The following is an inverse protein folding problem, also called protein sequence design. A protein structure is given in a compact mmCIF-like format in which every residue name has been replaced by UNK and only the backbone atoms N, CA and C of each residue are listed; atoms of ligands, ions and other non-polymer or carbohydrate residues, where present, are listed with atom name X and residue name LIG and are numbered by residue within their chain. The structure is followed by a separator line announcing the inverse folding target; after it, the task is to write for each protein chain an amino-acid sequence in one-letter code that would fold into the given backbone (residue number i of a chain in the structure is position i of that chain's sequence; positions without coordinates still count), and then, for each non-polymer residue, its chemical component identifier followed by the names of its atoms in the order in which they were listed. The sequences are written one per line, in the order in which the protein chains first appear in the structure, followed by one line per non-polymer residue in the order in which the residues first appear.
data_IF_345921405901
#
_entry.id   IF_345921405901
#
_cell.length_a   1.000
_cell.length_b   1.000
_cell.length_c   1.000
_cell.angle_alpha   90.00
_cell.angle_beta   90.00
_cell.angle_gamma   90.00
#
_symmetry.space_group_name_H-M   'P 1'
#
loop_
_entity.id
_entity.type
_entity.pdbx_description
1 polymer ?
#
# COMPACT_ATOMS: atom_id res chain seq x y z
N UNK A 1 29.52 -18.57 -17.50
CA UNK A 1 29.91 -17.49 -16.68
C UNK A 1 29.08 -16.60 -15.86
N UNK A 2 28.95 -16.87 -14.34
CA UNK A 2 28.10 -16.07 -13.14
C UNK A 2 28.40 -14.41 -13.71
N UNK A 3 27.84 -13.88 -14.22
CA UNK A 3 27.66 -12.82 -13.65
C UNK A 3 27.72 -12.21 -12.33
N UNK A 4 28.99 -11.20 -12.20
CA UNK A 4 28.78 -10.84 -10.76
C UNK A 4 28.35 -9.62 -10.29
N UNK A 5 27.47 -10.09 -10.02
CA UNK A 5 26.12 -8.54 -9.94
C UNK A 5 26.88 -7.83 -9.05
N UNK A 6 26.83 -6.44 -9.28
CA UNK A 6 27.58 -5.61 -8.04
C UNK A 6 25.89 -5.43 -7.17
N UNK A 7 26.06 -5.42 -5.71
CA UNK A 7 24.94 -5.27 -4.80
C UNK A 7 24.69 -3.89 -4.75
N UNK A 8 25.51 -2.83 -5.07
CA UNK A 8 25.31 -1.38 -5.23
C UNK A 8 24.52 -0.83 -6.10
N UNK A 9 24.41 -2.01 -7.79
CA UNK A 9 23.37 -1.28 -8.81
C UNK A 9 21.73 -2.36 -8.82
N UNK A 10 21.65 -3.27 -7.56
CA UNK A 10 20.82 -4.30 -7.59
C UNK A 10 19.56 -3.11 -6.84
N UNK A 11 18.12 -3.74 -7.21
CA UNK A 11 17.13 -3.02 -6.89
C UNK A 11 16.59 -3.43 -5.80
N UNK A 12 16.49 -4.84 -5.74
CA UNK A 12 16.20 -5.67 -4.42
C UNK A 12 17.30 -7.00 -4.28
N UNK A 13 17.80 -6.62 -3.68
CA UNK A 13 18.54 -7.83 -2.82
C UNK A 13 17.90 -9.12 -2.53
N UNK A 14 17.79 -10.29 -2.92
CA UNK A 14 17.81 -11.63 -2.71
C UNK A 14 18.96 -12.63 -1.91
N UNK A 15 18.67 -12.85 -0.34
CA UNK A 15 19.85 -13.96 0.54
C UNK A 15 19.20 -14.51 0.62
N UNK A 16 20.14 -15.91 0.70
CA UNK A 16 19.82 -17.32 0.96
C UNK A 16 20.30 -17.47 2.18
N UNK A 17 19.86 -17.99 3.85
CA UNK A 17 20.92 -17.87 4.95
C UNK A 17 20.21 -19.34 5.40
N UNK A 18 20.63 -20.47 5.58
CA UNK A 18 20.06 -21.87 5.83
C UNK A 18 18.74 -21.63 5.10
N UNK A 19 17.48 -21.64 6.47
CA UNK A 19 15.87 -22.08 5.79
C UNK A 19 15.63 -20.75 5.77
N UNK A 20 16.17 -19.00 6.04
CA UNK A 20 15.58 -18.22 5.84
C UNK A 20 16.18 -17.30 4.31
N UNK A 21 14.88 -16.70 3.66
CA UNK A 21 14.96 -15.92 2.74
C UNK A 21 14.97 -14.50 2.97
N UNK A 22 15.77 -13.88 2.78
CA UNK A 22 16.06 -12.07 3.12
C UNK A 22 15.58 -11.17 1.98
N UNK A 23 14.86 -10.57 1.42
CA UNK A 23 14.49 -9.85 0.83
C UNK A 23 14.95 -8.09 1.26
N UNK A 24 15.82 -7.50 0.51
CA UNK A 24 16.35 -5.95 0.83
C UNK A 24 15.80 -5.33 -0.38
N UNK A 25 14.79 -4.44 -0.39
CA UNK A 25 14.58 -3.35 -0.83
C UNK A 25 15.86 -2.19 -0.99
N UNK A 26 16.44 -2.18 -1.81
CA UNK A 26 17.88 -1.58 -1.83
C UNK A 26 18.15 -0.49 -2.88
N UNK A 27 17.31 0.58 -2.81
CA UNK A 27 17.20 1.96 -3.39
C UNK A 27 17.21 3.24 -2.29
N UNK A 28 17.90 2.82 -0.97
CA UNK A 28 17.60 3.97 -0.27
C UNK A 28 17.98 5.30 -0.11
N UNK A 29 18.30 6.09 -1.37
CA UNK A 29 17.94 7.60 -2.05
C UNK A 29 17.00 7.94 -2.55
N UNK A 30 16.38 6.86 -3.09
CA UNK A 30 14.61 7.01 -3.97
C UNK A 30 13.89 6.32 -2.58
N UNK A 31 14.26 6.51 -1.55
CA UNK A 31 13.35 6.06 -0.22
C UNK A 31 12.45 4.11 -0.62
N UNK A 32 13.30 3.29 -0.90
CA UNK A 32 12.89 2.39 -1.86
C UNK A 32 11.74 1.95 -2.46
N UNK A 33 11.45 3.20 -3.61
CA UNK A 33 10.13 2.88 -4.39
C UNK A 33 10.41 1.80 -4.82
N UNK A 34 8.67 0.77 -5.42
CA UNK A 34 8.45 0.03 -6.54
C UNK A 34 8.70 0.85 -7.51
N UNK A 35 9.44 0.18 -8.21
CA UNK A 35 9.60 0.33 -9.85
C UNK A 35 8.75 -1.22 -10.48
N UNK A 36 8.73 -0.88 -11.73
CA UNK A 36 8.74 -2.83 -12.73
C UNK A 36 9.80 -3.83 -12.09
N UNK A 37 11.08 -3.19 -12.01
CA UNK A 37 11.98 -3.90 -11.53
C UNK A 37 11.97 -4.60 -10.03
N UNK A 38 11.41 -3.88 -9.59
CA UNK A 38 11.54 -4.35 -7.91
C UNK A 38 10.61 -5.13 -7.71
N UNK A 39 8.98 -4.47 -8.73
CA UNK A 39 7.94 -6.13 -8.74
C UNK A 39 8.19 -7.20 -9.52
N UNK A 40 9.49 -7.35 -10.41
CA UNK A 40 9.64 -8.37 -11.31
C UNK A 40 10.10 -9.37 -10.67
N UNK A 41 11.39 -8.71 -9.74
CA UNK A 41 12.68 -10.24 -8.51
C UNK A 41 11.77 -10.17 -7.61
N UNK A 42 10.70 -9.20 -7.14
CA UNK A 42 10.02 -9.83 -5.84
C UNK A 42 8.56 -10.92 -6.85
N UNK A 43 8.56 -10.92 -7.58
CA UNK A 43 7.61 -11.82 -7.93
C UNK A 43 8.46 -13.03 -8.49
N UNK A 44 9.78 -13.16 -8.65
CA UNK A 44 10.66 -14.05 -9.14
C UNK A 44 11.18 -14.83 -8.03
N UNK A 45 11.59 -13.70 -7.15
CA UNK A 45 11.72 -14.31 -5.90
C UNK A 45 10.85 -15.36 -5.01
N UNK A 46 9.77 -14.61 -4.80
CA UNK A 46 8.42 -15.19 -3.96
C UNK A 46 8.50 -16.50 -4.88
N UNK A 47 8.08 -16.31 -6.19
CA UNK A 47 8.06 -17.77 -6.69
C UNK A 47 9.07 -18.58 -6.29
N UNK A 48 10.04 -18.21 -6.61
CA UNK A 48 10.88 -19.39 -6.40
C UNK A 48 11.05 -20.03 -5.11
N UNK A 49 11.32 -19.25 -4.01
CA UNK A 49 10.94 -19.54 -2.51
C UNK A 49 9.50 -20.10 -2.24
N UNK A 50 8.39 -19.61 -2.74
CA UNK A 50 7.27 -20.40 -2.17
C UNK A 50 7.81 -21.79 -2.68
N UNK A 51 8.23 -22.50 -3.53
CA UNK A 51 8.49 -23.80 -4.14
C UNK A 51 9.38 -24.72 -3.66
N UNK A 52 10.36 -24.08 -2.88
CA UNK A 52 11.95 -24.34 -2.47
C UNK A 52 11.65 -25.16 -1.22
N UNK A 53 11.67 -26.57 -0.50
CA UNK A 53 11.29 -26.50 0.47
C UNK A 53 12.38 -26.52 1.41
N UNK A 54 13.31 -25.56 1.08
CA UNK A 54 14.82 -25.54 2.22
C UNK A 54 14.38 -23.69 2.92
N UNK A 55 13.64 -22.91 1.73
CA UNK A 55 12.90 -21.70 2.11
C UNK A 55 11.68 -21.97 3.55
N UNK A 56 11.64 -21.66 4.33
CA UNK A 56 11.10 -21.83 5.39
C UNK A 56 10.67 -20.68 6.55
N UNK A 57 11.03 -19.42 5.99
CA UNK A 57 11.01 -17.78 6.39
C UNK A 57 11.25 -17.24 5.44
N UNK A 58 10.65 -16.38 5.38
CA UNK A 58 10.68 -14.89 4.17
C UNK A 58 10.79 -13.37 5.39
N UNK A 59 12.09 -13.33 5.11
CA UNK A 59 12.12 -11.44 5.77
C UNK A 59 12.27 -10.44 4.64
N UNK A 60 11.24 -9.54 5.13
CA UNK A 60 11.47 -8.41 3.96
C UNK A 60 11.90 -6.90 4.61
N UNK A 61 12.92 -6.59 4.59
CA UNK A 61 13.26 -5.44 4.73
C UNK A 61 13.35 -4.37 3.95
N UNK A 62 13.55 -2.58 3.98
CA UNK A 62 14.00 -1.71 3.13
C UNK A 62 15.46 -1.28 4.00
N UNK A 63 16.13 -1.09 3.12
CA UNK A 63 17.31 -0.09 3.25
C UNK A 63 17.71 1.39 3.49
N UNK A 64 18.52 1.68 4.09
CA UNK A 64 18.26 2.99 4.96
C UNK A 64 17.20 3.35 5.91
N UNK A 65 16.63 4.73 5.32
CA UNK A 65 15.23 5.25 6.01
C UNK A 65 14.18 5.29 5.99
N UNK A 66 13.69 3.96 5.32
CA UNK A 66 12.22 3.68 4.92
C UNK A 66 12.49 2.29 4.44
N UNK A 67 11.29 1.85 5.11
CA UNK A 67 10.89 0.33 4.41
C UNK A 67 10.53 0.56 2.95
N UNK A 68 9.94 1.14 2.81
CA UNK A 68 8.94 1.49 1.08
C UNK A 68 7.94 3.15 1.15
N UNK A 69 8.48 3.79 0.10
CA UNK A 69 7.75 4.77 0.19
C UNK A 69 6.67 4.79 -1.05
N UNK A 70 6.52 3.64 -1.17
CA UNK A 70 5.38 3.70 -2.74
C UNK A 70 6.15 3.45 -3.56
N UNK A 71 4.95 3.38 -5.14
CA UNK A 71 4.66 2.67 -6.27
C UNK A 71 5.96 4.19 -7.08
N UNK A 72 6.96 3.81 -7.92
CA UNK A 72 7.36 5.04 -8.96
C UNK A 72 6.26 5.74 -9.55
N UNK A 73 6.48 7.34 -9.41
CA UNK A 73 5.48 7.88 -9.82
C UNK A 73 6.14 8.48 -11.05
N UNK A 74 7.39 8.60 -10.75
CA UNK A 74 7.87 9.12 -12.04
C UNK A 74 7.86 8.31 -13.25
N UNK A 75 7.87 6.38 -13.07
CA UNK A 75 7.83 5.28 -14.33
C UNK A 75 6.88 6.00 -14.79
N UNK A 76 5.55 6.05 -13.76
CA UNK A 76 4.33 6.36 -14.61
C UNK A 76 3.77 7.40 -15.48
N UNK A 77 4.61 9.19 -15.12
CA UNK A 77 4.61 10.20 -15.52
C UNK A 77 5.41 9.98 -16.64
N UNK A 78 6.50 9.59 -17.09
CA UNK A 78 7.53 9.49 -18.17
C UNK A 78 6.89 8.70 -18.94
N UNK A 79 5.51 7.53 -19.28
CA UNK A 79 5.04 7.19 -19.91
C UNK A 79 3.94 7.86 -19.79
N UNK A 80 3.16 8.49 -19.51
CA UNK A 80 1.86 9.22 -19.81
C UNK A 80 1.12 9.17 -20.91
N UNK A 81 1.79 9.78 -22.10
CA UNK A 81 1.34 9.65 -23.70
C UNK A 81 1.56 8.50 -24.51
N UNK A 82 1.72 7.53 -23.85
CA UNK A 82 1.82 6.08 -24.24
C UNK A 82 0.10 5.71 -24.06
N UNK A 83 -0.34 4.76 -25.03
CA UNK A 83 -1.99 4.35 -25.10
C UNK A 83 -2.34 3.39 -23.52
N UNK A 84 -0.75 2.25 -23.44
CA UNK A 84 -0.63 1.67 -22.05
C UNK A 84 0.47 1.74 -21.24
N UNK A 85 0.56 3.28 -20.43
CA UNK A 85 1.64 3.53 -19.80
C UNK A 85 1.67 2.68 -18.60
N UNK A 86 2.83 1.83 -18.73
CA UNK A 86 3.41 0.74 -17.70
C UNK A 86 2.10 -0.06 -17.09
N UNK A 87 1.37 -0.70 -18.13
CA UNK A 87 0.23 -1.30 -17.68
C UNK A 87 0.64 -2.53 -17.05
N UNK A 88 1.62 -2.75 -17.14
CA UNK A 88 2.42 -4.39 -17.57
C UNK A 88 2.56 -4.67 -15.93
N UNK A 89 3.28 -3.51 -15.15
CA UNK A 89 3.79 -3.72 -13.81
C UNK A 89 2.61 -3.42 -12.74
N UNK A 90 1.90 -2.50 -13.28
CA UNK A 90 0.15 -2.40 -12.33
C UNK A 90 -0.18 -4.54 -12.15
N UNK A 91 -0.59 -4.94 -13.55
CA UNK A 91 -1.26 -6.29 -13.44
C UNK A 91 -0.04 -6.98 -12.57
N UNK A 92 0.92 -6.56 -12.48
CA UNK A 92 2.21 -7.86 -11.96
C UNK A 92 2.07 -7.17 -10.28
N UNK A 93 2.06 -5.88 -10.20
CA UNK A 93 1.94 -5.55 -8.54
C UNK A 93 0.37 -6.19 -7.86
N UNK A 94 -0.51 -6.12 -8.40
CA UNK A 94 -2.03 -6.24 -8.02
C UNK A 94 -2.16 -8.37 -7.79
N UNK A 95 -1.23 -8.61 -8.85
CA UNK A 95 -1.24 -10.03 -8.71
C UNK A 95 0.04 -10.72 -7.56
N UNK A 96 0.92 -9.65 -7.66
CA UNK A 96 1.74 -9.95 -6.61
C UNK A 96 1.18 -9.23 -5.16
N UNK A 97 0.13 -8.46 -4.92
CA UNK A 97 -0.35 -8.32 -3.65
C UNK A 97 -1.17 -9.64 -3.68
N UNK A 98 -1.97 -10.08 -4.26
CA UNK A 98 -2.57 -11.47 -4.13
C UNK A 98 -1.18 -12.64 -3.30
N UNK A 99 -0.54 -12.85 -3.71
CA UNK A 99 0.26 -13.60 -3.25
C UNK A 99 0.98 -13.21 -2.02
N UNK A 100 1.36 -12.34 -1.59
CA UNK A 100 1.66 -11.65 -0.48
C UNK A 100 0.69 -11.71 0.59
N UNK A 101 -0.56 -11.87 0.51
CA UNK A 101 -1.74 -11.91 1.17
C UNK A 101 -1.80 -12.84 1.26
N UNK A 102 -2.11 -13.99 0.76
CA UNK A 102 -1.95 -15.68 0.74
C UNK A 102 -0.80 -16.22 0.86
N UNK A 103 0.76 -16.04 0.84
CA UNK A 103 1.69 -16.63 1.31
C UNK A 103 1.82 -17.78 1.90
N UNK A 104 2.05 -19.25 1.24
CA UNK A 104 2.42 -20.08 2.07
C UNK A 104 3.35 -20.29 3.38
N UNK A 105 4.24 -19.35 3.49
CA UNK A 105 5.23 -19.73 4.11
C UNK A 105 5.29 -18.46 5.29
N UNK A 106 5.61 -19.01 6.38
CA UNK A 106 5.96 -17.48 7.30
C UNK A 106 7.00 -16.25 6.69
N UNK A 107 5.96 -15.22 6.98
CA UNK A 107 6.46 -13.74 6.55
C UNK A 107 6.52 -13.03 7.71
N UNK A 108 7.60 -12.27 7.81
CA UNK A 108 8.00 -11.03 8.49
C UNK A 108 8.53 -9.99 7.66
N UNK A 109 7.76 -9.03 8.02
CA UNK A 109 8.40 -7.53 7.37
C UNK A 109 8.85 -6.72 8.57
N UNK A 110 10.02 -6.50 8.48
CA UNK A 110 11.00 -5.57 9.40
C UNK A 110 10.89 -3.90 9.26
N UNK A 111 10.01 -3.51 9.66
CA UNK A 111 9.03 -2.31 8.91
C UNK A 111 10.18 -1.30 9.83
N UNK A 112 11.19 -0.55 9.15
CA UNK A 112 12.03 0.54 9.63
C UNK A 112 11.24 2.09 8.33
N UNK A 113 10.98 3.03 9.32
CA UNK A 113 10.86 4.16 8.62
C UNK A 113 9.52 3.96 8.00
N UNK A 114 9.92 4.91 6.59
CA UNK A 114 8.38 5.00 5.62
C UNK A 114 7.67 3.40 5.04
N UNK A 115 6.80 3.82 5.52
CA UNK A 115 5.78 2.80 4.18
C UNK A 115 4.63 3.04 4.05
N UNK A 116 4.34 3.33 2.62
CA UNK A 116 3.45 4.40 2.41
C UNK A 116 2.86 3.72 1.09
N UNK A 117 1.73 3.84 0.79
CA UNK A 117 1.24 3.28 -0.22
C UNK A 117 1.44 1.59 -1.08
N UNK A 118 1.58 1.40 -2.00
CA UNK A 118 1.53 0.43 -2.25
C UNK A 118 3.36 -0.04 -1.41
N UNK A 119 3.94 0.43 -0.96
CA UNK A 119 4.86 -0.02 0.09
C UNK A 119 4.58 -0.55 1.47
N UNK A 120 3.34 -0.02 2.18
CA UNK A 120 2.77 -0.74 3.08
C UNK A 120 1.73 -2.09 2.51
N UNK A 121 1.74 -1.97 1.00
CA UNK A 121 0.93 -3.72 0.94
C UNK A 121 2.14 -4.54 1.02
N UNK A 122 3.03 -4.56 1.10
CA UNK A 122 4.42 -5.22 1.28
C UNK A 122 4.25 -5.63 2.86
N UNK A 123 3.67 -5.01 3.76
CA UNK A 123 3.85 -5.19 5.12
C UNK A 123 2.65 -5.81 5.74
N UNK A 124 1.63 -4.71 5.33
CA UNK A 124 -0.01 -4.80 6.59
C UNK A 124 -0.44 -6.35 6.18
N UNK A 125 -0.37 -7.05 5.08
CA UNK A 125 -0.90 -8.44 5.06
C UNK A 125 0.00 -9.68 5.44
N UNK A 126 1.16 -9.18 5.71
CA UNK A 126 1.96 -10.53 6.46
C UNK A 126 1.54 -10.93 7.45
N UNK A 127 2.11 -12.18 8.14
CA UNK A 127 1.75 -13.03 9.06
C UNK A 127 2.06 -12.06 10.17
N UNK A 128 4.06 -11.77 10.30
CA UNK A 128 4.18 -10.79 11.21
C UNK A 128 4.48 -9.34 10.89
N UNK A 129 4.22 -7.97 10.80
CA UNK A 129 4.59 -6.94 10.91
C UNK A 129 5.66 -6.27 11.79
N UNK A 130 6.86 -6.16 11.92
CA UNK A 130 7.58 -5.64 13.52
C UNK A 130 7.94 -4.18 12.86
N UNK A 131 7.16 -3.33 13.79
CA UNK A 131 7.25 -1.80 13.47
C UNK A 131 8.35 -1.14 14.73
N UNK A 132 8.80 -0.12 14.17
CA UNK A 132 9.43 1.02 15.25
C UNK A 132 8.98 2.35 15.64
N UNK A 133 9.16 2.71 16.07
CA UNK A 133 9.50 4.08 16.63
C UNK A 133 9.10 5.10 15.43
N UNK A 134 10.36 5.00 14.46
CA UNK A 134 10.47 5.19 13.14
C UNK A 134 9.20 5.24 12.03
N UNK A 135 8.25 4.02 12.75
CA UNK A 135 7.70 3.60 11.50
C UNK A 135 6.83 4.78 10.72
N UNK A 136 6.40 5.03 10.14
CA UNK A 136 5.48 6.22 9.39
C UNK A 136 4.86 5.41 8.35
N UNK A 137 3.29 5.51 8.12
CA UNK A 137 2.30 4.53 7.51
C UNK A 137 1.18 5.78 7.20
N UNK A 138 1.05 5.71 5.82
CA UNK A 138 0.15 6.12 4.81
C UNK A 138 -0.38 5.86 4.03
N UNK A 139 -1.39 6.13 3.28
CA UNK A 139 -2.20 5.65 1.74
C UNK A 139 -2.82 6.93 1.22
N UNK A 140 -1.59 8.27 1.00
CA UNK A 140 -1.76 9.51 0.56
C UNK A 140 -2.12 9.65 -1.16
N UNK A 141 -2.89 8.29 -1.33
CA UNK A 141 -2.74 8.62 -2.92
C UNK A 141 -4.09 9.51 -3.96
N UNK A 142 -5.18 9.55 -2.68
CA UNK A 142 -6.27 10.91 -3.07
C UNK A 142 -5.82 12.30 -3.82
N UNK A 143 -4.49 12.84 -2.65
CA UNK A 143 -3.77 13.92 -3.04
C UNK A 143 -2.87 14.06 -4.04
N UNK A 144 -2.64 12.90 -4.73
CA UNK A 144 -2.23 12.82 -6.06
C UNK A 144 -3.04 12.29 -7.22
N UNK A 145 -4.36 12.40 -7.26
CA UNK A 145 -5.31 12.37 -8.26
C UNK A 145 -5.46 10.84 -8.33
N UNK A 146 -5.01 9.97 -7.60
CA UNK A 146 -5.05 8.63 -7.37
C UNK A 146 -5.92 7.65 -6.53
N UNK A 147 -6.27 6.44 -6.86
CA UNK A 147 -7.21 5.44 -5.63
C UNK A 147 -6.60 5.14 -4.57
N UNK A 148 -6.85 4.50 -3.48
CA UNK A 148 -6.26 3.78 -2.35
C UNK A 148 -6.05 2.36 -2.68
N UNK A 149 -5.01 2.00 -3.54
CA UNK A 149 -4.87 0.76 -4.34
C UNK A 149 -4.35 -0.18 -3.46
N UNK A 150 -3.52 -1.53 -4.32
CA UNK A 150 -2.94 -2.51 -3.67
C UNK A 150 -3.33 -3.68 -2.60
N UNK A 151 -4.74 -3.62 -2.68
CA UNK A 151 -5.58 -4.07 -1.84
C UNK A 151 -6.05 -3.25 -0.47
N UNK A 152 -5.75 -2.25 -0.21
CA UNK A 152 -6.13 -1.23 0.80
C UNK A 152 -7.64 -0.99 0.61
N UNK A 153 -8.16 -1.03 -0.10
CA UNK A 153 -9.94 -0.96 0.06
C UNK A 153 -10.46 -2.12 0.67
N UNK A 154 -9.78 -3.82 0.49
CA UNK A 154 -10.06 -4.25 1.43
C UNK A 154 -9.64 -4.67 2.94
N UNK A 155 -8.37 -4.42 3.06
CA UNK A 155 -7.73 -4.03 4.79
C UNK A 155 -8.03 -2.62 5.29
N UNK A 156 -8.35 -1.16 4.49
CA UNK A 156 -9.15 0.04 4.95
C UNK A 156 -10.50 -0.11 5.73
N UNK A 157 -11.03 -1.33 5.06
CA UNK A 157 -12.91 -1.53 4.84
C UNK A 157 -12.99 -2.32 6.31
N UNK A 158 -11.91 -3.01 6.54
CA UNK A 158 -11.96 -4.01 8.11
C UNK A 158 -11.52 -3.54 8.89
N UNK A 159 -11.04 -2.26 9.11
CA UNK A 159 -11.10 -1.24 10.13
C UNK A 159 -12.02 -0.67 10.95
N UNK A 160 -11.56 -0.25 12.48
CA UNK A 160 -12.88 -0.37 13.07
C UNK A 160 -13.86 0.78 12.74
N UNK A 161 -15.00 0.37 13.00
CA UNK A 161 -15.78 2.22 12.48
C UNK A 161 -15.52 2.73 10.81
N UNK A 162 -15.41 3.81 11.00
CA UNK A 162 -14.72 4.45 9.67
C UNK A 162 -13.66 5.42 9.62
N UNK A 163 -12.52 4.67 10.70
CA UNK A 163 -11.48 4.85 10.51
C UNK A 163 -10.13 4.71 9.05
N UNK A 164 -11.12 3.51 8.51
CA UNK A 164 -10.94 3.40 7.08
C UNK A 164 -10.96 4.30 6.15
N UNK A 165 -12.17 5.04 6.39
CA UNK A 165 -12.41 6.48 5.15
C UNK A 165 -11.45 7.15 5.36
N UNK A 166 -11.11 7.27 6.87
CA UNK A 166 -10.28 8.85 7.33
C UNK A 166 -9.05 8.58 6.85
N UNK A 167 -8.40 7.71 6.92
CA UNK A 167 -7.16 7.44 6.65
C UNK A 167 -7.17 7.35 4.74
N UNK A 168 -7.68 6.92 4.02
CA UNK A 168 -8.14 6.95 2.60
C UNK A 168 -8.37 8.06 1.69
N UNK A 169 -9.10 8.86 2.67
CA UNK A 169 -9.17 9.99 1.94
C UNK A 169 -8.59 11.51 2.61
N UNK A 170 -8.10 11.31 3.51
CA UNK A 170 -7.07 12.32 4.59
C UNK A 170 -5.99 12.42 3.97
N UNK A 171 -5.31 11.15 3.92
CA UNK A 171 -3.59 10.53 3.53
C UNK A 171 -2.78 11.00 4.96
N UNK A 172 -4.33 11.04 6.15
CA UNK A 172 -3.61 11.02 7.15
C UNK A 172 -2.09 9.49 8.34
N UNK A 173 -1.27 10.07 8.67
CA UNK A 173 -0.13 9.39 9.29
C UNK A 173 -0.58 8.99 10.12
N UNK A 174 -0.05 7.75 10.43
CA UNK A 174 -0.15 6.76 11.27
C UNK A 174 1.09 6.13 11.77
N UNK A 175 2.10 6.50 13.36
CA UNK A 175 3.10 5.90 13.84
C UNK A 175 3.17 4.33 13.81
N UNK A 176 4.13 3.39 14.42
CA UNK A 176 4.71 2.49 14.78
C UNK A 176 3.59 1.82 15.74
N UNK A 177 3.45 2.83 16.78
CA UNK A 177 2.06 2.18 18.04
C UNK A 177 1.01 2.23 17.15
N UNK A 178 0.54 3.33 16.75
CA UNK A 178 -1.07 3.25 16.16
C UNK A 178 -0.98 2.24 15.28
N UNK A 179 -0.15 2.05 14.50
CA UNK A 179 -0.59 0.60 13.07
C UNK A 179 -1.11 -0.78 14.39
N UNK A 180 0.10 -0.95 15.46
CA UNK A 180 -0.01 -2.33 16.28
C UNK A 180 -1.45 -2.12 17.18
N UNK A 181 -2.32 -1.02 17.36
CA UNK A 181 -2.93 -0.50 17.95
C UNK A 181 -4.23 -0.71 17.29
N UNK A 182 -4.10 -0.45 15.96
CA UNK A 182 -5.77 -1.12 15.06
C UNK A 182 -5.37 -1.95 14.26
N UNK A 183 -4.11 -3.36 14.65
CA UNK A 183 -3.72 -4.39 13.78
C UNK A 183 -3.16 -4.47 12.37
N UNK A 184 -2.87 -3.07 11.79
CA UNK A 184 -2.17 -2.61 10.79
C UNK A 184 -0.73 -3.19 10.87
N UNK A 185 0.07 -3.38 12.01
CA UNK A 185 0.83 -3.94 12.23
C UNK A 185 0.88 -5.56 13.69
N UNK A 186 1.79 -6.17 13.39
CA UNK A 186 1.58 -7.04 14.75
C UNK A 186 2.27 -6.91 15.74
N UNK A 187 3.46 -6.50 15.65
CA UNK A 187 5.06 -6.12 16.94
C UNK A 187 5.23 -4.52 16.94
N UNK A 188 5.71 -4.15 18.21
CA UNK A 188 6.65 -2.66 17.79
C UNK A 188 7.66 -3.25 18.93
N UNK A 189 8.83 -3.11 18.30
CA UNK A 189 10.36 -3.40 18.37
C UNK A 189 11.01 -1.84 18.59
N UNK A 190 11.86 -1.51 19.55
CA UNK A 190 12.47 -0.51 19.20
C UNK A 190 13.75 -0.15 18.06
N UNK A 191 13.60 0.41 17.31
CA UNK A 191 15.14 0.64 16.57
C UNK A 191 16.22 -0.07 16.69
N UNK A 192 16.58 0.76 18.11
CA UNK A 192 17.89 -0.37 18.44
C UNK A 192 18.04 -1.91 18.52
N UNK A 193 16.89 -2.54 19.10
CA UNK A 193 16.94 -3.89 18.69
C UNK A 193 16.80 -4.12 18.08
N UNK A 194 16.53 -3.92 16.14
CA UNK A 194 16.25 -4.55 15.05
C UNK A 194 17.57 -5.68 15.00
N UNK A 195 18.75 -4.75 14.91
CA UNK A 195 19.96 -5.40 14.60
C UNK A 195 19.80 -7.09 15.05
N UNK A 196 19.39 -6.87 16.48
CA UNK A 196 19.38 -8.12 17.48
C UNK A 196 18.41 -9.03 16.67
N UNK A 197 17.10 -8.67 16.72
CA UNK A 197 15.96 -9.07 16.03
C UNK A 197 15.97 -9.56 15.06
N UNK A 198 16.80 -9.52 14.13
CA UNK A 198 16.81 -9.65 12.68
C UNK A 198 18.15 -11.10 12.62
N UNK A 199 19.25 -10.82 13.14
CA UNK A 199 20.23 -11.82 13.92
C UNK A 199 19.43 -12.65 14.49
N UNK A 200 18.53 -13.08 15.43
CA UNK A 200 17.45 -14.01 15.87
C UNK A 200 17.01 -14.24 15.26
N UNK A 201 15.65 -14.05 14.30
CA UNK A 201 14.98 -14.77 13.76
C UNK A 201 15.51 -15.50 12.20
N UNK A 202 17.39 -15.11 11.70
CA UNK A 202 18.15 -15.47 11.20
C UNK A 202 18.48 -16.73 11.91
N UNK A 203 19.23 -16.94 13.00
CA UNK A 203 19.86 -17.80 13.84
C UNK A 203 18.24 -18.67 14.42
N UNK A 204 17.36 -18.32 14.68
CA UNK A 204 16.30 -19.32 14.74
C UNK A 204 16.27 -20.18 13.47
N UNK A 205 16.50 -20.01 12.02
CA UNK A 205 16.58 -20.92 10.79
C UNK A 205 15.40 -22.04 11.38
N UNK A 206 13.91 -21.46 11.19
CA UNK A 206 12.95 -22.16 11.38
C UNK A 206 11.55 -21.14 10.70
N UNK A 207 10.76 -21.38 9.84
CA UNK A 207 9.56 -21.16 9.50
C UNK A 207 8.30 -21.24 10.04
N UNK A 208 8.49 -21.88 11.57
CA UNK A 208 7.51 -22.29 12.33
C UNK A 208 7.09 -20.94 13.24
N UNK A 209 5.75 -21.07 12.82
CA UNK A 209 5.01 -19.79 13.17
C UNK A 209 5.04 -19.03 14.66
N UNK A 210 4.62 -20.09 15.92
CA UNK A 210 5.07 -19.75 17.05
C UNK A 210 6.31 -19.89 17.63
N UNK A 211 7.43 -20.36 16.95
CA UNK A 211 9.15 -19.76 17.45
C UNK A 211 9.66 -18.61 16.74
N UNK A 212 8.65 -18.40 15.42
CA UNK A 212 9.02 -17.00 15.55
C UNK A 212 8.45 -15.53 15.85
N UNK A 213 7.09 -16.10 16.18
CA UNK A 213 6.38 -14.91 17.59
C UNK A 213 7.00 -15.10 18.70
N UNK A 214 7.53 -16.13 19.21
CA UNK A 214 8.27 -15.98 20.44
C UNK A 214 9.42 -15.02 20.21
N UNK A 215 10.28 -14.95 19.74
CA UNK A 215 11.39 -14.67 19.30
C UNK A 215 10.98 -12.88 18.91
N UNK A 216 10.23 -12.50 18.36
CA UNK A 216 9.17 -11.51 17.66
C UNK A 216 9.35 -11.00 19.71
N UNK A 217 8.43 -11.71 20.11
CA UNK A 217 7.39 -11.02 21.43
C UNK A 217 8.72 -10.76 22.46
N UNK A 218 9.93 -11.51 22.65
CA UNK A 218 11.24 -11.51 23.92
C UNK A 218 11.45 -10.11 23.59
N UNK A 219 11.66 -9.27 22.17
CA UNK A 219 12.24 -8.06 21.78
C UNK A 219 11.04 -7.50 21.93
N UNK A 220 9.64 -7.48 22.25
CA UNK A 220 9.02 -6.23 21.68
C UNK A 220 8.66 -5.76 22.92
N UNK A 221 7.65 -4.45 22.89
CA UNK A 221 7.52 -3.53 24.08
C UNK A 221 5.99 -3.25 24.42
N UNK A 222 5.63 -2.93 25.55
CA UNK A 222 3.79 -2.66 25.06
C UNK A 222 3.75 -1.70 24.39
N UNK A 223 2.74 -0.83 23.44
CA UNK A 223 2.21 0.33 22.83
C UNK A 223 1.99 1.16 24.05
N UNK A 224 2.40 1.92 23.43
CA UNK A 224 1.93 3.67 24.23
C UNK A 224 1.33 4.65 23.63
N UNK A 225 -0.28 4.81 23.48
CA UNK A 225 -0.58 5.49 22.55
C UNK A 225 -0.05 7.07 23.26
N UNK A 226 0.09 7.69 22.03
CA UNK A 226 0.19 9.50 23.05
C UNK A 226 -0.96 9.96 22.99
N UNK A 227 -1.13 11.12 24.03
CA UNK A 227 -2.52 11.90 24.00
C UNK A 227 -3.01 12.46 22.79
N UNK A 228 -2.22 12.83 22.30
CA UNK A 228 -2.26 13.30 20.64
C UNK A 228 -2.88 12.54 19.51
N UNK A 229 -2.28 11.10 19.49
CA UNK A 229 -2.69 10.25 18.66
C UNK A 229 -4.10 10.88 18.30
N UNK A 230 -4.27 10.16 17.06
CA UNK A 230 -5.64 10.18 16.18
C UNK A 230 -6.80 9.51 16.46
N UNK A 231 -6.20 7.71 16.97
CA UNK A 231 -7.01 6.89 17.70
C UNK A 231 -7.92 7.45 18.54
N UNK A 232 -7.54 8.60 19.81
CA UNK A 232 -8.41 8.72 20.19
C UNK A 232 -9.44 9.75 19.78
N UNK A 233 -9.72 9.94 18.62
CA UNK A 233 -10.63 10.84 18.28
C UNK A 233 -11.78 10.44 17.26
N UNK A 234 -11.48 9.10 17.76
CA UNK A 234 -12.44 7.87 17.19
C UNK A 234 -13.85 8.13 16.88
N UNK A 235 -14.38 8.51 17.90
CA UNK A 235 -15.76 9.19 17.81
C UNK A 235 -16.13 9.93 16.89
N UNK A 236 -15.10 11.08 16.71
CA UNK A 236 -15.55 12.15 15.74
C UNK A 236 -15.80 11.68 14.46
N UNK A 237 -14.28 10.96 14.42
CA UNK A 237 -14.16 10.39 13.00
C UNK A 237 -15.20 9.61 12.32
N UNK A 238 -15.70 8.44 13.20
CA UNK A 238 -16.53 7.62 13.09
C UNK A 238 -18.07 9.02 12.49
N UNK A 239 -18.17 9.48 13.44
CA UNK A 239 -19.34 10.28 13.19
C UNK A 239 -19.53 11.14 12.15
N UNK A 240 -18.26 11.98 11.52
CA UNK A 240 -18.15 12.31 10.32
C UNK A 240 -17.79 11.58 9.05
N UNK A 241 -17.10 10.58 9.13
CA UNK A 241 -17.14 9.91 7.94
C UNK A 241 -18.21 8.78 7.66
N UNK A 242 -19.12 8.79 8.50
CA UNK A 242 -20.14 7.87 8.24
C UNK A 242 -21.00 8.23 7.15
N UNK A 243 -20.96 9.42 6.85
CA UNK A 243 -21.72 10.39 6.13
C UNK A 243 -21.67 10.06 4.92
N UNK A 244 -23.13 10.13 3.51
CA UNK A 244 -22.91 9.32 2.42
C UNK A 244 -21.97 9.59 1.17
N UNK A 245 -21.73 10.64 1.41
CA UNK A 245 -20.68 11.30 0.42
C UNK A 245 -19.57 12.16 0.96
N UNK A 246 -18.70 12.46 -0.15
CA UNK A 246 -17.44 12.87 0.34
C UNK A 246 -17.81 14.44 0.57
N UNK A 247 -19.02 15.34 -0.06
CA UNK A 247 -19.29 16.50 0.35
C UNK A 247 -20.29 16.74 1.35
N UNK A 248 -20.53 15.65 2.18
CA UNK A 248 -21.32 15.57 3.64
C UNK A 248 -20.23 14.89 4.52
N UNK A 249 -18.92 14.50 4.18
CA UNK A 249 -18.17 14.18 5.33
C UNK A 249 -17.54 15.67 5.15
N UNK A 250 -16.97 16.43 4.10
CA UNK A 250 -16.35 17.60 4.41
C UNK A 250 -17.45 18.80 5.23
N UNK A 251 -18.30 18.22 4.88
CA UNK A 251 -19.34 19.76 5.52
C UNK A 251 -19.59 19.36 6.74
N UNK A 252 -19.55 17.85 7.45
CA UNK A 252 -19.51 17.76 8.71
C UNK A 252 -18.15 17.71 9.12
N UNK A 253 -17.34 17.53 9.01
CA UNK A 253 -16.07 17.47 9.48
C UNK A 253 -15.33 19.01 9.56
N UNK A 254 -15.88 19.70 8.40
CA UNK A 254 -15.64 21.63 8.82
C UNK A 254 -16.54 21.75 10.01
N UNK A 255 -17.63 21.23 10.34
CA UNK A 255 -18.73 22.17 11.51
C UNK A 255 -18.35 21.52 13.05
N UNK A 256 -17.68 20.09 12.29
CA UNK A 256 -16.76 19.88 13.77
C UNK A 256 -15.80 20.54 14.45
N UNK A 257 -14.59 21.36 12.96
CA UNK A 257 -13.20 22.01 13.10
C UNK A 257 -13.63 23.04 14.33
N UNK A 258 -15.09 23.84 13.98
CA UNK A 258 -15.46 25.14 14.67
C UNK A 258 -15.74 24.72 16.37
N UNK A 259 -16.07 23.85 17.13
CA UNK A 259 -15.90 23.19 17.83
C UNK A 259 -14.56 23.63 18.83
N UNK A 260 -14.39 23.81 19.97
CA UNK A 260 -13.56 24.02 21.10
C UNK A 260 -12.70 22.39 21.08
N UNK A 261 -11.37 22.64 21.18
CA UNK A 261 -10.55 20.90 21.65
C UNK A 261 -10.38 20.75 19.92
N UNK A 262 -10.89 21.00 18.85
CA UNK A 262 -11.30 20.36 17.62
C UNK A 262 -10.36 20.92 16.35
N UNK A 263 -9.48 21.97 16.90
CA UNK A 263 -8.50 22.16 15.98
C UNK A 263 -7.43 21.11 14.70
N UNK A 264 -7.45 20.07 15.49
CA UNK A 264 -6.73 18.63 15.46
C UNK A 264 -7.41 18.73 13.51
N UNK A 265 -8.38 18.57 13.38
CA UNK A 265 -9.36 18.92 12.15
C UNK A 265 -8.74 20.20 10.80
N UNK A 266 -8.73 20.72 11.53
CA UNK A 266 -7.81 21.67 9.96
C UNK A 266 -6.97 21.17 9.43
N UNK A 267 -6.43 20.89 9.70
CA UNK A 267 -5.20 20.45 8.82
C UNK A 267 -5.46 19.24 7.96
N UNK A 268 -6.27 18.02 8.25
CA UNK A 268 -6.67 17.36 7.46
C UNK A 268 -7.91 18.03 6.78
N UNK A 269 -8.98 18.96 6.94
CA UNK A 269 -9.91 19.47 5.89
C UNK A 269 -8.69 20.20 4.79
N UNK A 270 -7.69 21.02 5.44
CA UNK A 270 -7.32 21.54 4.28
C UNK A 270 -6.54 20.27 2.83
N UNK A 271 -6.24 19.32 3.94
CA UNK A 271 -5.74 18.54 3.04
C UNK A 271 -7.03 17.41 2.24
N UNK A 272 -8.18 17.11 2.28
CA UNK A 272 -9.42 16.74 1.44
C UNK A 272 -9.65 17.96 0.69
N UNK A 273 -9.77 19.26 1.04
CA UNK A 273 -10.34 20.31 0.22
C UNK A 273 -8.97 20.73 -1.04
N UNK A 274 -7.67 20.29 -0.93
CA UNK A 274 -7.27 20.47 -1.80
C UNK A 274 -6.57 18.99 -2.98
N UNK A 275 -7.44 17.69 -2.19
CA UNK A 275 -7.07 16.44 -2.90
C UNK A 275 -7.52 16.47 -4.42
N UNK A 276 -7.55 15.64 -5.23
CA UNK A 276 -8.37 15.17 -5.95
C UNK A 276 -9.86 15.26 -6.04
N UNK A 277 -10.92 16.28 -6.41
CA UNK A 277 -12.03 15.65 -6.27
C UNK A 277 -12.54 13.94 -6.98
N UNK A 278 -12.65 14.19 -7.90
CA UNK A 278 -12.68 12.18 -8.59
C UNK A 278 -11.65 11.25 -7.42
N UNK A 279 -10.48 11.56 -7.05
CA UNK A 279 -10.14 10.29 -6.56
C UNK A 279 -10.60 10.28 -5.07
N UNK A 280 -10.92 11.51 -4.64
CA UNK A 280 -11.36 11.32 -2.87
C UNK A 280 -12.92 10.23 -3.13
N UNK A 281 -13.80 10.50 -4.08
CA UNK A 281 -15.13 9.95 -4.64
C UNK A 281 -14.69 8.60 -5.03
N UNK A 282 -13.90 8.07 -5.48
CA UNK A 282 -13.38 6.68 -6.03
C UNK A 282 -12.80 5.83 -4.55
N UNK A 283 -11.91 6.49 -4.12
CA UNK A 283 -11.24 6.14 -2.76
C UNK A 283 -12.64 5.71 -1.39
N UNK A 284 -13.83 6.63 -1.69
CA UNK A 284 -14.72 6.33 -0.67
C UNK A 284 -15.60 5.08 -1.12
N UNK A 285 -15.64 5.55 -2.44
CA UNK A 285 -16.57 3.93 -3.05
C UNK A 285 -16.00 2.85 -3.04
N UNK A 286 -14.54 3.16 -3.43
CA UNK A 286 -13.60 1.79 -3.61
C UNK A 286 -13.86 0.94 -2.03
N UNK A 287 -13.71 1.61 -0.89
CA UNK A 287 -13.48 1.53 0.69
C UNK A 287 -14.58 0.95 1.05
N UNK A 288 -15.78 1.59 0.65
CA UNK A 288 -17.21 1.21 1.51
C UNK A 288 -17.74 -0.35 0.57
N UNK A 289 -17.48 -0.45 -0.81
CA UNK A 289 -17.77 -1.48 -1.15
C UNK A 289 -17.06 -3.10 -1.17
N UNK A 290 -15.36 -2.44 -0.55
CA UNK A 290 -14.58 -3.09 -0.04
C UNK A 290 -15.30 -4.26 1.65
N UNK A 291 -15.86 -3.88 2.06
CA UNK A 291 -16.60 -4.41 3.85
C UNK A 291 -17.44 -5.36 2.98
N UNK A 292 -17.93 -5.85 1.88
CA UNK A 292 -18.60 -6.90 1.48
C UNK A 292 -18.10 -7.66 0.43
N UNK A 293 -16.43 -7.21 0.03
CA UNK A 293 -16.24 -8.05 -1.00
C UNK A 293 -14.81 -9.03 -0.22
N UNK A 294 -14.04 -10.21 -0.66
CA UNK A 294 -13.27 -10.50 -0.67
C UNK A 294 -12.08 -9.95 -1.05
N UNK A 295 -10.84 -10.46 -0.61
CA UNK A 295 -9.61 -9.49 -0.95
C UNK A 295 -9.66 -10.01 -2.56
N UNK A 296 -10.04 -10.95 -3.14
CA UNK A 296 -9.84 -11.21 -4.80
C UNK A 296 -10.98 -10.18 -5.15
N UNK A 297 -11.71 -9.88 -5.18
CA UNK A 297 -12.73 -9.39 -5.40
C UNK A 297 -12.75 -8.07 -5.47
N UNK A 298 -11.75 -7.12 -3.93
CA UNK A 298 -10.67 -5.82 -4.51
C UNK A 298 -9.99 -5.55 -4.81
N UNK A 299 -9.21 -7.01 -5.16
CA UNK A 299 -8.06 -6.55 -5.70
C UNK A 299 -8.40 -6.24 -7.58
N UNK A 300 -9.29 -7.05 -8.15
CA UNK A 300 -10.39 -6.93 -9.53
C UNK A 300 -10.34 -5.65 -9.47
N UNK A 301 -11.32 -5.63 -8.54
CA UNK A 301 -12.08 -4.00 -8.77
C UNK A 301 -10.86 -2.65 -8.82
N UNK A 302 -10.26 -2.42 -7.76
CA UNK A 302 -8.71 -1.82 -7.63
C UNK A 302 -8.15 -1.54 -8.71
N UNK A 303 -8.15 -2.86 -9.62
CA UNK A 303 -7.19 -2.76 -11.28
C UNK A 303 -7.49 -2.31 -11.78
N UNK A 304 -9.08 -2.62 -12.04
CA UNK A 304 -10.00 -1.69 -13.11
C UNK A 304 -9.96 -0.23 -12.95
N UNK A 305 -10.10 0.18 -11.68
CA UNK A 305 -9.87 1.34 -11.10
C UNK A 305 -8.38 1.98 -11.65
N UNK A 306 -7.31 1.33 -10.86
CA UNK A 306 -6.06 1.93 -11.52
C UNK A 306 -6.11 1.99 -13.07
N UNK A 307 -6.56 0.93 -13.78
CA UNK A 307 -6.44 0.48 -15.51
C UNK A 307 -6.80 1.86 -16.17
N UNK A 308 -8.08 2.41 -15.84
CA UNK A 308 -8.87 3.53 -16.49
C UNK A 308 -8.67 4.65 -15.41
N UNK A 309 -7.75 4.93 -14.51
CA UNK A 309 -7.02 6.25 -14.01
C UNK A 309 -5.72 6.36 -15.04
N UNK A 310 -4.86 5.36 -15.26
CA UNK A 310 -3.92 5.45 -15.84
C UNK A 310 -4.30 5.33 -17.44
N UNK A 311 -5.40 5.12 -17.74
CA UNK A 311 -5.55 5.41 -19.27
C UNK A 311 -6.49 7.00 -19.59
N UNK A 312 -5.93 7.46 -18.04
CA UNK A 312 -7.20 9.04 -18.21
C UNK A 312 -8.80 8.93 -18.62
N UNK A 313 -9.08 8.04 -18.35
CA UNK A 313 -10.68 7.45 -19.13
C UNK A 313 -11.61 8.41 -18.14
N UNK A 314 -11.00 8.78 -16.65
CA UNK A 314 -12.30 9.47 -15.77
C UNK A 314 -11.48 10.95 -15.61
N UNK A 315 -10.58 11.25 -15.28
CA UNK A 315 -9.44 12.62 -15.38
C UNK A 315 -8.10 12.66 -15.62
N UNK A 316 -7.46 13.62 -16.22
CA UNK A 316 -5.79 13.57 -15.85
C UNK A 316 -5.32 14.06 -15.02
N UNK A 317 -6.09 13.84 -14.07
CA UNK A 317 -5.47 13.90 -12.30
C UNK A 317 -4.12 13.32 -11.69
N UNK A 318 -4.35 12.14 -11.88
CA UNK A 318 -2.52 11.16 -11.49
C UNK A 318 -1.34 11.71 -12.48
N UNK A 319 -1.64 12.16 -13.26
CA UNK A 319 -0.46 13.16 -13.81
C UNK A 319 -0.44 14.62 -13.13
N UNK A 320 -1.20 15.04 -13.22
CA UNK A 320 -1.55 16.49 -12.62
C UNK A 320 -0.73 16.27 -11.49
N UNK A 321 -1.43 15.57 -10.95
CA UNK A 321 -0.75 15.16 -9.12
C UNK A 321 0.65 15.02 -9.22
N UNK A 322 1.12 14.06 -10.17
CA UNK A 322 2.34 13.72 -10.52
C UNK A 322 3.31 14.41 -10.21
N UNK A 323 2.91 15.46 -11.37
CA UNK A 323 4.01 16.84 -11.52
C UNK A 323 4.06 17.86 -11.03
N UNK A 324 2.65 18.13 -9.65
CA UNK A 324 2.81 19.15 -8.47
C UNK A 324 3.49 18.69 -7.87
N UNK A 325 3.77 17.22 -7.41
CA UNK A 325 4.26 16.42 -6.22
C UNK A 325 5.90 16.46 -6.67
N UNK A 326 6.33 16.13 -7.91
CA UNK A 326 7.53 15.32 -8.09
C UNK A 326 8.18 16.31 -8.83
N UNK A 327 7.80 16.91 -9.97
CA UNK A 327 8.19 18.08 -10.99
C UNK A 327 8.47 18.94 -10.25
N UNK A 328 7.53 20.00 -9.98
CA UNK A 328 7.49 20.80 -9.59
C UNK A 328 7.79 21.30 -8.57
N UNK A 329 7.49 20.35 -7.35
CA UNK A 329 7.85 20.13 -5.95
C UNK A 329 7.10 20.92 -5.08
N UNK A 330 5.98 21.71 -5.66
CA UNK A 330 5.31 23.06 -5.46
C UNK A 330 3.90 22.45 -4.53
N UNK A 331 3.52 21.74 -5.13
CA UNK A 331 2.18 20.47 -4.38
C UNK A 331 1.44 21.33 -4.59
N UNK A 332 0.86 22.47 -5.46
CA UNK A 332 -0.34 22.75 -5.99
C UNK A 332 -1.13 22.45 -7.05
N UNK A 333 -1.82 21.07 -7.44
CA UNK A 333 -2.21 20.43 -8.18
C UNK A 333 -3.67 21.59 -9.15
N UNK A 334 -3.50 21.14 -10.59
CA UNK A 334 -4.90 22.26 -11.05
C UNK A 334 -5.89 20.61 -11.33
N UNK A 335 -6.60 20.23 -10.67
CA UNK A 335 -7.62 18.75 -10.57
C UNK A 335 -8.55 19.55 -11.65
N UNK A 336 -8.92 18.39 -12.91
CA UNK A 336 -9.76 18.23 -13.65
C UNK A 336 -11.14 17.65 -13.05
N UNK A 337 -12.24 17.69 -12.53
CA UNK A 337 -12.71 19.04 -12.65
C UNK A 337 -12.27 19.35 -11.20
N UNK A 338 -12.55 20.84 -10.95
CA UNK A 338 -11.77 21.31 -9.71
C UNK A 338 -12.92 21.00 -8.62
N UNK A 339 -14.14 20.58 -8.62
CA UNK A 339 -14.88 20.40 -7.48
C UNK A 339 -15.62 19.31 -7.44
N UNK A 340 -16.21 18.61 -5.98
CA UNK A 340 -16.96 17.26 -5.90
C UNK A 340 -18.46 17.17 -7.24
N UNK A 341 -18.56 18.50 -6.85
CA UNK A 341 -20.07 18.21 -7.77
C UNK A 341 -19.85 18.00 -9.47
N UNK A 342 -19.14 18.64 -10.08
CA UNK A 342 -18.69 18.42 -11.36
C UNK A 342 -18.19 16.98 -11.74
N UNK A 343 -18.03 16.41 -10.32
CA UNK A 343 -16.80 14.83 -11.08
C UNK A 343 -19.22 14.26 -11.76
N UNK A 344 -18.10 13.43 -12.97
CA UNK A 344 -18.92 12.90 -13.81
C UNK A 344 -19.34 11.71 -13.27
N UNK A 345 -20.38 11.55 -13.10
CA UNK A 345 -21.10 10.38 -12.42
C UNK A 345 -21.40 9.15 -13.65
N UNK A 346 -20.96 9.01 -14.95
CA UNK A 346 -20.97 8.28 -16.06
C UNK A 346 -20.12 7.56 -15.82
N UNK A 347 -18.67 8.70 -16.06
CA UNK A 347 -17.05 7.86 -16.02
C UNK A 347 -16.93 7.32 -14.71
N UNK A 348 -17.68 8.00 -13.36
CA UNK A 348 -17.51 7.08 -11.94
C UNK A 348 -17.72 5.51 -11.89
N UNK A 349 -19.05 5.73 -12.61
CA UNK A 349 -19.40 4.03 -13.32
C UNK A 349 -18.62 3.38 -14.13
N UNK A 350 -18.13 4.07 -15.10
CA UNK A 350 -17.48 3.27 -16.27
C UNK A 350 -15.96 2.74 -15.42
N UNK A 351 -15.39 3.24 -14.37
CA UNK A 351 -14.03 2.70 -14.10
C UNK A 351 -14.44 1.97 -12.83
N UNK A 352 -15.74 1.20 -12.59
CA UNK A 352 -16.16 -0.35 -11.91
C UNK A 352 -16.61 -1.03 -12.50
N UNK A 353 -16.54 -1.06 -13.96
CA UNK A 353 -16.94 -1.82 -14.57
C UNK A 353 -16.05 -3.05 -14.79
N UNK A 354 -16.58 -4.11 -14.89
CA UNK A 354 -15.68 -5.37 -15.16
C UNK A 354 -15.17 -4.76 -16.68
N UNK A 355 -13.86 -5.80 -16.46
CA UNK A 355 -13.27 -5.86 -18.42
C UNK A 355 -13.52 -7.15 -18.67
N UNK A 356 -13.09 -7.38 -20.17
CA UNK A 356 -13.31 -8.73 -20.23
C UNK A 356 -12.70 -9.37 -19.98
N UNK A 357 -12.64 -10.59 -19.90
CA UNK A 357 -12.16 -11.51 -19.42
C UNK A 357 -10.77 -12.00 -19.61
N UNK A 358 -10.43 -11.66 -20.96
CA UNK A 358 -8.69 -11.30 -20.96
C UNK A 358 -8.50 -9.93 -20.62
N UNK A 359 -8.73 -9.51 -20.64
CA UNK A 359 -8.30 -8.04 -20.11
C UNK A 359 -8.23 -7.58 -18.56
N UNK A 360 -9.04 -8.93 -18.06
CA UNK A 360 -9.42 -8.90 -16.79
C UNK A 360 -8.08 -8.89 -15.58
N UNK A 361 -7.92 -9.08 -14.59
CA UNK A 361 -6.56 -9.14 -13.14
C UNK A 361 -7.61 -10.66 -13.22
N UNK A 362 -6.19 -11.67 -13.67
CA UNK A 362 -6.35 -13.03 -13.74
C UNK A 362 -5.61 -13.49 -11.76
N UNK A 363 -6.22 -13.62 -11.07
CA UNK A 363 -5.96 -14.17 -10.14
C UNK A 363 -6.17 -15.94 -9.76
N UNK A 364 -5.29 -16.59 -9.37
CA UNK A 364 -5.34 -17.93 -9.27
C UNK A 364 -6.49 -18.64 -8.37
N UNK A 365 -6.43 -19.80 -8.90
CA UNK A 365 -7.96 -20.43 -8.14
C UNK A 365 -7.69 -21.80 -7.99
N UNK A 366 -7.49 -22.11 -6.54
CA UNK A 366 -6.80 -23.23 -6.05
C UNK A 366 -5.20 -23.03 -6.12
N UNK A 367 -4.70 -24.26 -5.28
CA UNK A 367 -3.23 -24.45 -4.62
C UNK A 367 -2.24 -24.59 -6.10
N UNK A 368 -2.89 -25.44 -7.10
CA UNK A 368 -1.97 -26.12 -7.94
C UNK A 368 -1.72 -25.25 -9.14
N UNK A 369 -2.40 -24.36 -9.26
CA UNK A 369 -2.34 -23.02 -10.80
C UNK A 369 -1.78 -21.96 -9.62
N UNK A 370 -1.19 -21.69 -8.04
CA UNK A 370 -1.13 -20.63 -7.54
C UNK A 370 0.21 -19.73 -8.18
N UNK A 371 1.06 -20.12 -8.87
CA UNK A 371 1.99 -19.19 -9.70
C UNK A 371 1.28 -19.27 -11.30
N UNK A 372 0.52 -19.86 -11.67
CA UNK A 372 -0.20 -19.85 -13.21
C UNK A 372 -1.15 -17.93 -13.49
N UNK A 373 -0.70 -17.77 -14.37
CA UNK A 373 -1.92 -16.68 -14.31
C UNK A 373 -1.11 -15.19 -14.21
N UNK A 374 0.35 -15.69 -13.98
CA UNK A 374 1.15 -13.99 -13.95
C UNK A 374 1.05 -13.09 -15.71
N UNK A 375 1.65 -12.57 -15.72
CA UNK A 375 2.04 -11.12 -16.81
C UNK A 375 2.24 -12.32 -17.77
N UNK A 376 2.79 -13.58 -17.69
CA UNK A 376 3.41 -13.80 -18.98
C UNK A 376 1.56 -14.49 -20.02
N UNK A 377 0.63 -14.29 -19.27
CA UNK A 377 -0.37 -14.54 -19.98
C UNK A 377 -1.84 -13.61 -19.92
N UNK A 378 -0.95 -12.48 -19.86
CA UNK A 378 -1.89 -11.45 -19.84
C UNK A 378 -1.70 -10.27 -21.33
N UNK A 379 -2.81 -9.72 -21.85
CA UNK A 379 -2.69 -8.66 -23.18
C UNK A 379 -2.00 -7.63 -22.50
N UNK A 380 -1.12 -7.57 -21.11
CA UNK A 380 -0.56 -6.18 -20.93
C UNK A 380 0.95 -6.37 -20.92
N UNK A 381 1.38 -7.58 -21.89
CA UNK A 381 3.03 -7.73 -21.87
C UNK A 381 3.83 -6.63 -22.75
N UNK A 382 4.75 -5.61 -22.36
CA UNK A 382 5.45 -5.10 -23.14
C UNK A 382 6.16 -5.74 -24.12
N UNK A 383 5.77 -5.70 -25.54
CA UNK A 383 6.62 -5.94 -26.47
C UNK A 383 8.30 -5.34 -26.29
#
# INVERSE_FOLDING_TARGET
MAQVVNPDEEVVLGEEIGHVRMITLNQPRRLNVISFDVVALLCKLLEKWEKDDDAELILIKGSGRAFSAGGDLKMFYDERASKDPNLEVVYRMYWLCYHIHTYKKTQVALVHGISMGGGASLMVPMKFSVVTEKTVFATPEASIGFHTDCGFSYILSHLPGHLGEFLGLTGARLNGQELVAQGLATHFVPSEKFPELQSRLISLNSGDANAVKSVIEELSVNIQLDEKSILNKKSIINECFSKGSVEEIIASFEAESRKEGNEWIVPFLKGLKRSSPTALKITLQSIREGRKQTLSECLRKEFRITMNILRTVISGDVYEGIRAVTIDKGNAPKWEPETLENVDAEKMKLVFQPFEQDLELNIPKGDDFRWQGKYEDSPYVSH
#
